data_IF_655173802547
#
_entry.id   IF_655173802547
#
_cell.length_a   1.000
_cell.length_b   1.000
_cell.length_c   1.000
_cell.angle_alpha   90.00
_cell.angle_beta   90.00
_cell.angle_gamma   90.00
#
_symmetry.space_group_name_H-M   'P 1'
#
loop_
_entity.id
_entity.type
_entity.pdbx_description
1 polymer ?
#
# COMPACT_ATOMS: atom_id res chain seq x y z
N UNK A 1 13.16 -2.43 -11.39
CA UNK A 1 13.37 -0.72 -11.58
C UNK A 1 14.01 -0.40 -12.74
N UNK A 2 14.89 -1.50 -13.21
CA UNK A 2 15.58 -0.74 -14.42
C UNK A 2 14.99 0.36 -15.74
N UNK A 3 13.89 -0.45 -16.18
CA UNK A 3 12.72 -0.21 -17.21
C UNK A 3 12.10 0.57 -17.07
N UNK A 4 11.96 1.29 -15.64
CA UNK A 4 11.24 2.19 -14.70
C UNK A 4 11.82 3.70 -15.54
N UNK A 5 13.44 3.63 -15.22
CA UNK A 5 14.43 4.53 -15.26
C UNK A 5 14.72 4.81 -16.69
N UNK A 6 14.63 4.17 -17.38
CA UNK A 6 14.57 4.27 -19.22
C UNK A 6 13.60 4.83 -19.34
N UNK A 7 12.88 4.90 -18.66
CA UNK A 7 11.17 5.63 -19.33
C UNK A 7 11.07 6.94 -19.19
N UNK A 8 11.50 7.29 -17.37
CA UNK A 8 11.74 7.91 -17.04
C UNK A 8 12.64 9.58 -17.58
N UNK A 9 13.82 8.76 -17.93
CA UNK A 9 14.68 9.42 -18.81
C UNK A 9 14.75 9.80 -20.37
N UNK A 10 13.56 9.21 -20.90
CA UNK A 10 13.27 9.36 -22.20
C UNK A 10 12.10 10.40 -22.28
N UNK A 11 11.12 10.05 -21.18
CA UNK A 11 10.13 11.35 -20.80
C UNK A 11 10.41 12.81 -20.33
N UNK A 12 11.64 12.43 -19.59
CA UNK A 12 12.06 13.99 -19.05
C UNK A 12 12.88 14.43 -20.13
N UNK A 13 13.52 13.66 -20.70
CA UNK A 13 14.39 14.29 -22.01
C UNK A 13 13.71 14.99 -23.34
N UNK A 14 12.71 14.89 -22.81
CA UNK A 14 11.61 15.40 -24.24
C UNK A 14 10.97 16.73 -23.00
N UNK A 15 11.23 16.96 -21.76
CA UNK A 15 10.15 18.44 -21.15
C UNK A 15 9.02 17.49 -20.81
N UNK A 16 8.91 16.61 -20.35
CA UNK A 16 7.49 16.19 -19.79
C UNK A 16 7.38 15.87 -18.37
N UNK A 17 6.58 16.08 -17.55
CA UNK A 17 6.02 15.82 -16.34
C UNK A 17 5.85 14.26 -16.02
N UNK A 18 6.79 13.64 -15.27
CA UNK A 18 6.19 12.09 -15.07
C UNK A 18 5.70 11.45 -13.52
N UNK A 19 4.42 11.26 -13.73
CA UNK A 19 3.98 10.01 -12.72
C UNK A 19 4.34 8.58 -12.84
N UNK A 20 4.33 7.67 -11.50
CA UNK A 20 4.05 6.92 -11.59
C UNK A 20 3.50 5.97 -10.91
N UNK A 21 2.56 5.67 -11.43
CA UNK A 21 1.53 4.95 -10.75
C UNK A 21 1.26 3.33 -11.10
N UNK A 22 1.44 2.55 -9.13
CA UNK A 22 2.11 1.21 -9.37
C UNK A 22 0.71 0.22 -8.84
N UNK A 23 0.20 -0.53 -9.40
CA UNK A 23 -1.39 -1.24 -9.33
C UNK A 23 -0.74 -2.40 -8.84
N UNK A 24 -1.87 -3.97 -8.11
CA UNK A 24 -2.01 -4.65 -7.56
C UNK A 24 -2.84 -5.33 -6.69
N UNK A 25 -3.20 -6.36 -6.96
CA UNK A 25 -4.30 -7.28 -6.33
C UNK A 25 -3.58 -8.32 -5.58
N UNK A 26 -4.25 -8.26 -4.29
CA UNK A 26 -3.77 -9.32 -3.43
C UNK A 26 -1.96 -9.51 -3.25
N UNK A 27 -1.75 -10.21 -2.85
CA UNK A 27 0.29 -10.08 -2.68
C UNK A 27 0.89 -9.23 -4.00
N UNK A 28 0.06 -8.64 -4.86
CA UNK A 28 0.76 -7.73 -6.14
C UNK A 28 0.79 -6.92 -5.54
N UNK A 29 -0.25 -6.57 -4.57
CA UNK A 29 -1.06 -5.16 -3.96
C UNK A 29 0.07 -4.94 -3.19
N UNK A 30 0.67 -5.83 -2.46
CA UNK A 30 1.42 -5.68 -1.24
C UNK A 30 2.80 -5.25 -2.15
N UNK A 31 3.87 -6.20 -3.01
CA UNK A 31 4.43 -5.71 -3.65
C UNK A 31 4.38 -4.43 -4.55
N UNK A 32 3.34 -3.95 -4.67
CA UNK A 32 3.06 -2.60 -5.20
C UNK A 32 3.82 -1.34 -4.43
N UNK A 33 3.55 -1.65 -3.36
CA UNK A 33 3.75 -0.88 -1.76
C UNK A 33 5.16 -0.73 -1.90
N UNK A 34 5.85 -1.87 -1.71
CA UNK A 34 7.11 -2.06 -1.66
C UNK A 34 7.86 -1.59 -2.72
N UNK A 35 7.48 -1.96 -4.31
CA UNK A 35 8.26 -1.20 -5.59
C UNK A 35 8.11 0.06 -5.45
N UNK A 36 6.68 0.79 -4.75
CA UNK A 36 6.91 2.55 -4.35
C UNK A 36 8.01 2.56 -3.63
N UNK A 37 7.87 2.08 -2.56
CA UNK A 37 9.02 2.08 -1.45
C UNK A 37 10.86 2.60 -2.57
N UNK A 38 10.36 1.45 -2.74
CA UNK A 38 12.04 1.42 -3.93
C UNK A 38 12.42 2.67 -4.65
N UNK A 39 10.93 3.02 -5.30
CA UNK A 39 11.23 4.26 -6.22
C UNK A 39 11.39 5.20 -5.76
N UNK A 40 10.44 5.52 -5.17
CA UNK A 40 10.75 6.82 -4.24
C UNK A 40 12.03 6.99 -3.81
N UNK A 41 13.19 6.28 -3.07
CA UNK A 41 14.34 6.16 -2.90
C UNK A 41 14.91 6.30 -3.87
N UNK A 42 15.14 5.34 -4.86
CA UNK A 42 15.76 5.27 -6.39
C UNK A 42 15.24 5.98 -6.99
N UNK A 43 14.31 6.85 -7.22
CA UNK A 43 14.33 7.71 -8.45
C UNK A 43 13.73 9.23 -7.87
N UNK A 44 14.59 10.27 -7.34
CA UNK A 44 14.21 11.32 -7.00
C UNK A 44 13.65 12.17 -8.36
N UNK A 45 13.89 12.10 -8.90
CA UNK A 45 13.59 12.71 -9.69
C UNK A 45 12.20 12.26 -10.14
N UNK A 46 11.11 11.80 -10.18
CA UNK A 46 9.91 11.15 -10.32
C UNK A 46 9.11 12.26 -9.52
N UNK A 47 8.09 13.09 -10.28
CA UNK A 47 7.49 14.03 -9.59
C UNK A 47 6.16 13.70 -9.01
N UNK A 48 5.42 12.49 -9.03
CA UNK A 48 4.25 12.20 -8.47
C UNK A 48 4.57 10.12 -8.06
N UNK A 49 4.30 9.87 -7.05
CA UNK A 49 4.24 8.12 -6.95
C UNK A 49 2.87 7.97 -6.19
N UNK A 50 2.42 7.49 -6.99
CA UNK A 50 1.05 6.80 -6.03
C UNK A 50 0.96 5.30 -6.56
N UNK A 51 0.06 4.57 -5.75
CA UNK A 51 -0.53 3.20 -5.55
C UNK A 51 -2.09 2.94 -4.93
N UNK A 52 -2.42 2.17 -6.26
CA UNK A 52 -3.96 1.90 -5.73
C UNK A 52 -3.51 -0.13 -5.82
N UNK A 53 -3.85 -0.27 -4.38
CA UNK A 53 -3.70 -1.91 -4.24
C UNK A 53 -5.27 -2.16 -3.72
N UNK A 54 -5.39 -3.30 -4.55
CA UNK A 54 -7.00 -4.08 -4.18
C UNK A 54 -6.70 -5.63 -3.43
N UNK A 55 -7.42 -5.19 -2.28
CA UNK A 55 -7.45 -5.97 -1.41
C UNK A 55 -6.13 -6.94 -1.36
N UNK A 56 -5.35 -6.19 -1.16
CA UNK A 56 -3.61 -6.23 -0.13
C UNK A 56 -3.67 -6.77 1.01
N UNK A 57 -2.88 -7.55 1.37
CA UNK A 57 -2.26 -7.64 2.55
C UNK A 57 -1.60 -6.38 3.46
N UNK A 58 -1.57 -6.24 4.66
CA UNK A 58 -0.44 -5.31 5.40
C UNK A 58 0.66 -5.13 5.17
N UNK A 59 1.60 -4.21 4.84
CA UNK A 59 2.87 -4.07 4.56
C UNK A 59 3.62 -3.50 5.64
N UNK A 60 4.67 -3.63 6.62
CA UNK A 60 5.38 -2.71 6.99
C UNK A 60 4.53 -2.73 8.61
N UNK A 61 5.36 -1.84 9.40
CA UNK A 61 4.99 -1.50 10.55
C UNK A 61 4.88 0.00 10.69
N UNK A 62 4.68 1.48 11.59
CA UNK A 62 4.26 2.42 11.95
C UNK A 62 5.11 3.11 11.28
N UNK A 63 6.52 2.82 11.22
CA UNK A 63 8.01 3.48 10.82
C UNK A 63 8.02 3.29 9.30
N UNK A 64 7.48 1.93 8.46
CA UNK A 64 7.50 2.19 7.02
C UNK A 64 6.43 2.75 6.53
N UNK A 65 5.23 2.97 7.02
CA UNK A 65 3.97 4.03 6.93
C UNK A 65 4.85 5.84 6.70
N UNK A 66 5.09 5.94 8.16
CA UNK A 66 5.56 6.87 8.18
C UNK A 66 6.85 7.43 7.06
N UNK A 67 7.86 6.73 6.71
CA UNK A 67 8.71 6.99 6.19
C UNK A 67 7.99 7.00 4.32
N UNK A 68 6.70 6.08 4.17
CA UNK A 68 6.15 6.33 2.80
C UNK A 68 5.55 7.66 2.84
N UNK A 69 4.68 8.24 3.87
CA UNK A 69 4.31 9.49 3.62
C UNK A 69 5.38 10.65 4.02
N UNK A 70 6.52 10.82 4.61
CA UNK A 70 7.65 11.80 4.02
C UNK A 70 8.21 11.76 2.99
N UNK A 71 7.56 10.71 2.37
CA UNK A 71 8.33 10.72 0.71
C UNK A 71 7.67 10.52 -0.36
N UNK A 72 6.31 11.69 0.39
CA UNK A 72 4.80 11.79 -0.54
C UNK A 72 4.59 10.82 -1.64
N UNK A 73 4.54 9.48 -1.29
CA UNK A 73 3.88 8.54 -1.87
C UNK A 73 2.17 8.30 -1.43
N UNK A 74 1.37 8.78 -2.60
CA UNK A 74 0.42 8.62 -2.60
C UNK A 74 -0.42 7.13 -2.48
N UNK A 75 -1.29 6.55 -1.84
CA UNK A 75 -1.47 5.64 -1.47
C UNK A 75 -3.10 5.30 -1.15
N UNK A 76 -3.54 4.40 -2.31
CA UNK A 76 -5.20 4.37 -2.00
C UNK A 76 -5.33 2.34 -1.88
N UNK A 77 -5.97 2.12 -1.00
CA UNK A 77 -6.21 0.73 -0.87
C UNK A 77 -7.93 0.27 -1.01
N UNK A 78 -7.86 -0.16 -1.57
CA UNK A 78 -9.34 -0.89 -2.14
C UNK A 78 -9.91 -2.05 -1.58
N UNK A 79 -10.56 -2.42 -0.57
CA UNK A 79 -10.82 -3.40 0.53
C UNK A 79 -12.20 -3.65 0.28
N UNK A 80 -12.75 -5.07 0.28
CA UNK A 80 -13.71 -5.66 0.36
C UNK A 80 -14.51 -5.58 1.59
N UNK A 81 -15.33 -5.31 2.58
CA UNK A 81 -15.75 -5.35 3.85
C UNK A 81 -15.26 -6.83 4.67
N UNK A 82 -16.13 -7.89 3.33
CA UNK A 82 -15.88 -9.16 3.79
C UNK A 82 -14.50 -9.79 3.74
N UNK A 83 -13.82 -9.32 3.01
CA UNK A 83 -12.18 -10.03 3.22
C UNK A 83 -11.20 -9.86 4.20
N UNK A 84 -10.87 -11.19 4.24
CA UNK A 84 -10.12 -11.21 5.77
C UNK A 84 -8.37 -10.96 5.38
N UNK A 85 -8.31 -10.96 3.95
CA UNK A 85 -6.86 -10.76 3.34
C UNK A 85 -5.86 -9.43 4.27
N UNK A 86 -7.01 -8.07 3.37
CA UNK A 86 -6.16 -7.00 4.20
C UNK A 86 -6.14 -6.93 5.73
N UNK A 87 -6.85 -7.76 6.07
CA UNK A 87 -6.52 -7.74 8.02
C UNK A 87 -5.39 -8.74 8.26
N UNK A 88 -5.09 -9.75 7.34
CA UNK A 88 -3.51 -10.43 7.63
C UNK A 88 -2.46 -9.40 7.54
N UNK A 89 -1.26 -9.73 8.14
CA UNK A 89 -0.78 -10.35 8.96
C UNK A 89 -1.87 -10.27 10.54
N UNK A 90 -2.26 -9.18 10.93
CA UNK A 90 -2.65 -8.50 11.85
C UNK A 90 -3.31 -9.13 12.58
N UNK A 91 -4.59 -10.02 12.33
CA UNK A 91 -5.01 -10.95 13.14
C UNK A 91 -4.07 -12.08 13.50
N UNK A 92 -3.37 -12.60 13.13
CA UNK A 92 -2.63 -13.62 13.71
C UNK A 92 -2.03 -12.87 14.81
N UNK A 93 -0.88 -12.41 14.18
CA UNK A 93 -0.34 -11.91 15.12
C UNK A 93 -0.54 -10.84 16.18
N UNK A 94 -1.31 -10.12 16.27
CA UNK A 94 -2.51 -10.06 17.38
C UNK A 94 -3.43 -10.82 18.28
N UNK A 95 -3.71 -12.03 17.91
CA UNK A 95 -4.17 -12.93 18.25
C UNK A 95 -3.02 -13.76 19.20
N UNK A 96 -1.67 -14.23 18.48
CA UNK A 96 -0.92 -14.71 19.63
C UNK A 96 -0.20 -13.93 20.29
N UNK A 97 0.13 -12.14 20.12
CA UNK A 97 0.80 -11.34 20.65
C UNK A 97 0.10 -10.65 22.03
N UNK A 98 -1.35 -10.69 21.72
CA UNK A 98 -2.61 -10.43 22.87
C UNK A 98 -2.39 -11.65 24.63
N UNK A 99 -1.58 -12.65 23.93
CA UNK A 99 -1.17 -13.31 25.50
C UNK A 99 0.20 -13.26 25.98
N UNK A 100 0.69 -12.37 25.25
CA UNK A 100 2.34 -11.93 25.87
C UNK A 100 1.98 -10.28 25.65
N UNK A 101 0.95 -9.89 26.32
CA UNK A 101 0.45 -8.21 26.48
C UNK A 101 1.17 -7.69 27.49
N UNK A 102 2.24 -7.88 28.25
CA UNK A 102 3.09 -6.84 29.17
C UNK A 102 4.01 -6.73 28.62
N UNK A 103 4.71 -6.88 27.18
CA UNK A 103 5.77 -6.99 26.09
C UNK A 103 5.94 -6.31 25.00
N UNK A 104 4.23 -5.77 24.82
CA UNK A 104 4.43 -5.73 23.38
C UNK A 104 3.46 -4.23 23.24
N UNK A 105 3.36 -3.48 24.39
CA UNK A 105 3.00 -1.75 24.24
C UNK A 105 4.55 -1.35 23.45
N UNK A 106 5.60 -1.95 24.21
CA UNK A 106 6.63 -1.02 22.98
C UNK A 106 7.50 -1.71 21.93
N UNK A 107 6.40 -2.47 21.66
CA UNK A 107 6.73 -3.44 20.23
C UNK A 107 6.10 -2.74 18.74
N UNK A 108 7.28 -1.84 18.06
CA UNK A 108 6.57 -1.09 16.76
C UNK A 108 6.56 -2.22 15.88
N UNK A 109 6.04 -3.79 15.95
CA UNK A 109 6.29 -4.53 15.11
C UNK A 109 4.40 -4.33 14.61
N UNK A 110 4.18 -3.83 14.93
CA UNK A 110 2.21 -4.39 14.55
C UNK A 110 2.06 -3.72 13.15
N UNK A 111 1.69 -4.69 12.00
CA UNK A 111 1.06 -4.08 10.80
C UNK A 111 0.61 -2.86 10.70
N UNK A 112 0.44 -2.23 10.22
CA UNK A 112 -0.43 -1.13 10.06
C UNK A 112 -0.53 -1.17 8.60
N UNK A 113 -2.05 -0.27 8.58
CA UNK A 113 -2.64 -0.23 7.31
C UNK A 113 -2.23 1.53 6.87
N UNK A 114 -1.59 1.48 5.39
CA UNK A 114 -0.62 2.63 4.72
C UNK A 114 -1.65 3.42 3.73
N UNK A 115 -1.79 4.64 4.26
CA UNK A 115 -2.14 5.49 3.35
C UNK A 115 -3.82 5.54 3.56
N UNK A 116 -5.22 6.07 2.58
CA UNK A 116 -6.28 5.64 2.50
C UNK A 116 -6.83 4.54 2.37
N UNK A 117 -8.09 4.24 2.95
CA UNK A 117 -8.93 3.00 2.37
C UNK A 117 -10.33 3.29 2.21
N UNK A 118 -10.40 2.21 0.94
CA UNK A 118 -11.86 2.68 0.83
C UNK A 118 -12.11 0.91 0.42
N UNK A 119 -13.19 1.28 1.27
CA UNK A 119 -13.95 0.13 1.97
C UNK A 119 -15.36 -0.12 1.24
N UNK A 120 -15.11 -1.47 0.11
CA UNK A 120 -16.46 -1.52 -0.67
C UNK A 120 -17.51 -2.59 -0.36
N UNK A 121 -18.68 -2.19 -0.16
CA UNK A 121 -19.85 -3.56 0.83
C UNK A 121 -20.39 -4.21 -1.11
N UNK A 122 -19.82 -5.38 -1.14
CA UNK A 122 -20.46 -6.24 -1.90
C UNK A 122 -22.14 -6.49 -1.95
N UNK A 123 -22.59 -6.39 -0.68
CA UNK A 123 -23.98 -6.78 -0.41
C UNK A 123 -24.79 -5.66 -0.79
N UNK A 124 -24.24 -4.43 -0.85
CA UNK A 124 -25.10 -3.37 -0.99
C UNK A 124 -25.05 -3.09 -2.21
N UNK A 125 -23.78 -3.23 -3.05
CA UNK A 125 -23.90 -3.22 -4.69
C UNK A 125 -24.31 -3.93 -5.27
N UNK A 126 -24.50 -4.74 -4.87
CA UNK A 126 -25.40 -6.49 -5.39
C UNK A 126 -26.76 -5.70 -5.64
N UNK A 127 -27.54 -5.39 -4.18
CA UNK A 127 -28.60 -5.02 -4.28
C UNK A 127 -28.81 -3.74 -5.12
N UNK A 128 -28.08 -3.08 -4.70
CA UNK A 128 -28.16 -1.52 -6.19
C UNK A 128 -27.84 -2.15 -7.33
N UNK A 129 -27.53 -3.03 -7.98
CA UNK A 129 -27.32 -3.19 -9.41
C UNK A 129 -28.52 -4.55 -9.50
N UNK A 130 -29.70 -4.57 -8.72
CA UNK A 130 -30.92 -5.08 -9.26
C UNK A 130 -32.47 -3.97 -9.36
N UNK A 131 -31.65 -2.99 -9.33
CA UNK A 131 -32.47 -1.68 -9.94
C UNK A 131 -31.94 -1.28 -11.29
#
# INVERSE_FOLDING_TARGET
MEAVKRLLEFFKGRGEEVSLTITGHSQGGALALLNAYEAASSLPDLDHISVISFGAPRVGNIAFRDKMNEMGVKILSVVVKQDILPKLPGIICNKILRQIHALTRRLKWVYRHIGSELKLDVIVSLLEARI
#
